data_IF_648532364935
#
_entry.id   IF_648532364935
#
_cell.length_a   1.000
_cell.length_b   1.000
_cell.length_c   1.000
_cell.angle_alpha   90.00
_cell.angle_beta   90.00
_cell.angle_gamma   90.00
#
_symmetry.space_group_name_H-M   'P 1'
#
loop_
_entity.id
_entity.type
_entity.pdbx_description
1 polymer ?
#
# COMPACT_ATOMS: atom_id res chain seq x y z
N UNK A 1 -9.10 -17.10 -4.04
CA UNK A 1 -10.07 -16.44 -3.47
C UNK A 1 -9.92 -14.96 -3.55
N UNK A 2 -11.04 -14.42 -3.87
CA UNK A 2 -11.27 -13.33 -3.97
C UNK A 2 -11.09 -11.96 -2.76
N UNK A 3 -10.49 -10.98 -2.90
CA UNK A 3 -10.76 -9.92 -2.09
C UNK A 3 -10.72 -8.07 -2.54
N UNK A 4 -12.14 -7.59 -2.49
CA UNK A 4 -11.89 -6.17 -2.84
C UNK A 4 -11.81 -5.36 -1.31
N UNK A 5 -11.32 -4.10 -1.62
CA UNK A 5 -11.01 -3.20 -0.98
C UNK A 5 -11.51 -1.88 -1.58
N UNK A 6 -11.87 -0.57 -0.51
CA UNK A 6 -11.92 0.48 -1.14
C UNK A 6 -12.05 1.45 0.26
N UNK A 7 -12.31 2.51 -0.33
CA UNK A 7 -12.20 3.46 0.79
C UNK A 7 -11.61 5.33 0.52
N UNK A 8 -11.88 6.02 1.39
CA UNK A 8 -11.49 7.19 0.95
C UNK A 8 -10.57 7.45 2.68
N UNK A 9 -9.81 8.41 2.00
CA UNK A 9 -9.14 9.15 3.17
C UNK A 9 -8.55 10.43 2.90
N UNK A 10 -8.55 11.39 4.12
CA UNK A 10 -8.46 12.44 4.05
C UNK A 10 -7.07 13.06 5.08
N UNK A 11 -5.70 13.95 4.07
CA UNK A 11 -4.55 13.96 4.69
C UNK A 11 -4.81 15.80 4.52
N UNK A 12 -3.88 15.87 5.58
CA UNK A 12 -4.01 17.76 5.71
C UNK A 12 -2.78 18.06 5.38
N UNK A 13 -2.71 17.49 3.69
CA UNK A 13 -1.50 18.33 3.42
C UNK A 13 -1.52 18.56 1.86
N UNK A 14 -0.97 19.14 1.39
CA UNK A 14 -0.81 19.27 -0.62
C UNK A 14 -1.24 18.38 -0.92
N UNK A 15 -1.36 18.57 -2.38
CA UNK A 15 -1.64 17.53 -3.20
C UNK A 15 -0.47 16.77 -3.42
N UNK A 16 0.65 17.66 -4.09
CA UNK A 16 2.09 17.48 -4.39
C UNK A 16 2.88 16.74 -3.14
N UNK A 17 2.53 16.84 -1.58
CA UNK A 17 3.35 16.54 -0.63
C UNK A 17 2.69 14.82 -0.63
N UNK A 18 1.44 14.67 -0.65
CA UNK A 18 0.80 13.19 -0.62
C UNK A 18 1.23 12.59 -1.85
N UNK A 19 1.34 13.21 -2.85
CA UNK A 19 1.97 12.58 -4.25
C UNK A 19 3.32 12.16 -4.43
N UNK A 20 3.95 12.96 -3.47
CA UNK A 20 5.49 12.66 -3.78
C UNK A 20 5.61 11.57 -2.68
N UNK A 21 5.13 11.51 -1.57
CA UNK A 21 5.01 10.63 -0.60
C UNK A 21 4.78 9.20 -1.10
N UNK A 22 3.80 9.00 -2.39
CA UNK A 22 3.11 7.71 -2.54
C UNK A 22 4.13 7.23 -3.28
N UNK A 23 5.19 8.05 -4.00
CA UNK A 23 5.90 7.81 -4.81
C UNK A 23 7.62 7.78 -4.50
N UNK A 24 7.90 7.65 -3.00
CA UNK A 24 8.53 7.95 -2.42
C UNK A 24 8.98 6.21 -2.18
N UNK A 25 10.23 5.37 -2.67
CA UNK A 25 9.92 4.17 -1.77
C UNK A 25 10.95 4.31 -0.47
N UNK A 26 11.38 5.24 0.15
CA UNK A 26 12.04 5.32 1.54
C UNK A 26 10.37 5.67 1.94
N UNK A 27 9.76 6.27 1.97
CA UNK A 27 8.18 6.70 2.74
C UNK A 27 7.61 5.31 2.24
N UNK A 28 7.60 4.89 1.29
CA UNK A 28 6.94 3.56 1.41
C UNK A 28 7.09 2.23 1.92
N UNK A 29 8.59 2.20 2.35
CA UNK A 29 9.17 1.12 3.25
C UNK A 29 8.47 1.22 4.58
N UNK A 30 8.70 2.32 4.82
CA UNK A 30 7.87 2.81 6.36
C UNK A 30 6.65 2.85 6.16
N UNK A 31 6.00 3.07 5.03
CA UNK A 31 4.35 2.61 5.56
C UNK A 31 4.04 1.01 5.21
N UNK A 32 5.03 0.58 4.66
CA UNK A 32 4.20 -0.89 4.18
C UNK A 32 4.23 -2.15 5.65
N UNK A 33 3.17 -1.94 6.17
CA UNK A 33 3.52 -3.03 7.48
C UNK A 33 4.57 -4.33 7.06
N UNK A 34 5.49 -4.81 8.12
CA UNK A 34 6.29 -5.75 7.78
C UNK A 34 7.50 -5.31 6.79
N UNK A 35 7.14 -4.55 6.10
CA UNK A 35 8.15 -4.27 5.16
C UNK A 35 9.83 -4.20 5.81
N UNK A 36 10.46 -4.80 5.42
CA UNK A 36 11.85 -5.27 5.89
C UNK A 36 13.03 -4.92 5.07
N UNK A 37 12.63 -4.95 3.51
CA UNK A 37 12.94 -4.15 2.16
C UNK A 37 12.62 -3.32 1.07
N UNK A 38 12.63 -2.42 0.42
CA UNK A 38 12.05 -2.46 -0.69
C UNK A 38 12.99 -1.86 -1.96
N UNK A 39 13.26 -2.68 -2.93
CA UNK A 39 14.30 -3.22 -3.90
C UNK A 39 13.79 -2.25 -5.08
N UNK A 40 14.81 -1.44 -5.53
CA UNK A 40 14.57 -0.76 -6.93
C UNK A 40 14.64 -1.73 -7.71
N UNK A 41 13.81 -2.15 -9.11
CA UNK A 41 14.22 -3.15 -10.22
C UNK A 41 14.84 -2.20 -11.17
N UNK A 42 14.10 -1.31 -11.40
CA UNK A 42 14.57 -0.48 -12.53
C UNK A 42 12.78 0.08 -12.50
N UNK A 43 12.98 1.29 -13.29
CA UNK A 43 11.26 2.33 -13.80
C UNK A 43 10.98 2.24 -12.31
N UNK A 44 9.52 2.17 -12.46
CA UNK A 44 8.66 2.03 -11.15
C UNK A 44 8.14 0.99 -10.68
N UNK A 45 8.99 0.25 -10.71
CA UNK A 45 9.03 -1.81 -10.51
C UNK A 45 9.80 -1.58 -8.79
N UNK A 46 9.59 -1.93 -7.86
CA UNK A 46 10.29 -2.36 -6.94
C UNK A 46 10.00 -4.14 -6.46
N UNK A 47 11.56 -4.48 -5.70
CA UNK A 47 10.89 -6.01 -5.35
C UNK A 47 10.66 -5.76 -3.28
N UNK A 48 9.88 -6.60 -3.05
CA UNK A 48 9.55 -6.39 -1.33
C UNK A 48 9.99 -7.76 -1.08
N UNK A 49 10.53 -7.57 0.37
CA UNK A 49 10.59 -8.40 1.91
C UNK A 49 9.45 -7.86 2.81
N UNK A 50 8.85 -9.11 2.73
CA UNK A 50 7.93 -8.64 4.09
C UNK A 50 8.24 -9.77 5.02
N UNK A 51 8.18 -9.37 6.15
CA UNK A 51 7.58 -10.37 7.35
C UNK A 51 6.04 -9.57 7.85
N UNK A 52 5.44 -10.68 7.97
CA UNK A 52 3.65 -9.96 8.32
C UNK A 52 3.40 -11.22 9.28
N UNK A 53 2.81 -10.48 10.70
CA UNK A 53 2.52 -11.52 11.37
C UNK A 53 1.16 -10.64 12.20
N UNK A 54 -0.01 -11.11 11.49
CA UNK A 54 -1.06 -10.46 12.21
C UNK A 54 -2.03 -11.50 12.64
N UNK A 55 -2.91 -11.45 13.37
CA UNK A 55 -3.33 -12.58 14.43
C UNK A 55 -2.62 -14.43 14.13
N UNK A 56 -3.60 -14.83 13.83
CA UNK A 56 -2.83 -16.21 13.40
C UNK A 56 -2.40 -16.17 11.51
N UNK A 57 -2.19 -15.48 10.78
CA UNK A 57 -1.48 -15.24 9.94
C UNK A 57 0.12 -14.50 9.95
N UNK A 58 0.73 -15.75 9.59
CA UNK A 58 2.43 -14.71 9.70
C UNK A 58 3.22 -15.50 9.31
N UNK A 59 4.14 -15.03 8.31
CA UNK A 59 5.63 -15.59 7.03
C UNK A 59 6.01 -14.59 6.61
N UNK A 60 6.97 -14.99 5.96
CA UNK A 60 8.07 -14.62 4.93
C UNK A 60 7.69 -14.37 3.49
N UNK A 61 7.55 -13.34 2.81
CA UNK A 61 6.44 -13.04 1.53
C UNK A 61 7.77 -12.52 1.29
N UNK A 62 8.21 -12.94 -0.59
CA UNK A 62 8.89 -11.91 -1.40
C UNK A 62 7.94 -11.72 -2.21
N UNK A 63 7.62 -10.26 -2.63
CA UNK A 63 6.34 -9.90 -3.80
C UNK A 63 7.33 -9.01 -4.49
N UNK A 64 6.14 -8.26 -5.40
CA UNK A 64 7.10 -6.93 -6.90
C UNK A 64 6.09 -6.27 -6.32
N UNK A 65 5.75 -4.92 -6.33
CA UNK A 65 5.02 -3.95 -6.54
C UNK A 65 5.46 -3.21 -7.87
N UNK A 66 4.40 -2.98 -8.77
CA UNK A 66 4.62 -1.53 -10.03
C UNK A 66 3.71 -0.40 -9.74
N UNK A 67 4.16 0.43 -10.03
CA UNK A 67 3.51 1.61 -10.45
C UNK A 67 2.88 2.07 -11.99
N UNK A 68 1.59 2.34 -12.50
CA UNK A 68 1.41 2.34 -13.44
C UNK A 68 0.25 3.58 -13.93
N UNK A 69 0.61 3.99 -15.33
CA UNK A 69 -0.60 4.75 -15.46
C UNK A 69 -0.38 5.96 -14.83
N UNK A 70 0.55 6.67 -14.43
CA UNK A 70 0.77 7.91 -13.62
C UNK A 70 0.58 9.41 -13.94
N UNK A 71 -0.33 9.52 -13.54
CA UNK A 71 -1.17 11.00 -13.97
C UNK A 71 -1.15 11.56 -12.82
N UNK A 72 0.40 12.72 -12.69
CA UNK A 72 0.62 13.17 -11.48
C UNK A 72 -0.19 14.28 -11.62
N UNK A 73 -0.50 15.02 -10.19
CA UNK A 73 -0.60 14.40 -9.12
C UNK A 73 -1.46 13.92 -8.92
N UNK A 74 -2.73 13.22 -9.36
CA UNK A 74 -3.80 13.03 -9.01
C UNK A 74 -4.04 11.62 -9.01
N UNK A 75 -3.07 10.47 -9.90
CA UNK A 75 -4.06 9.21 -10.44
C UNK A 75 -2.65 8.07 -10.76
N UNK A 76 -2.70 7.39 -9.58
CA UNK A 76 -1.71 5.91 -10.35
C UNK A 76 -2.85 4.85 -10.13
N UNK A 77 -2.03 4.13 -10.75
CA UNK A 77 -2.50 2.19 -10.69
C UNK A 77 -1.14 1.78 -10.01
N UNK A 78 -1.25 0.99 -8.92
CA UNK A 78 -0.30 -0.07 -8.27
C UNK A 78 -0.95 -1.55 -8.64
N UNK A 79 -0.32 -2.07 -8.73
CA UNK A 79 -0.22 -3.46 -9.38
C UNK A 79 1.06 -4.74 -8.29
N UNK A 80 0.19 -5.79 -7.37
CA UNK A 80 1.31 -6.16 -6.64
C UNK A 80 1.17 -7.56 -6.33
N UNK A 81 2.49 -8.53 -6.74
CA UNK A 81 2.07 -9.76 -6.55
C UNK A 81 3.34 -10.45 -5.26
N UNK A 82 2.94 -11.53 -4.61
CA UNK A 82 4.24 -11.73 -4.06
C UNK A 82 3.63 -13.54 -3.66
N UNK A 83 5.03 -14.27 -3.05
CA UNK A 83 4.94 -15.76 -2.57
C UNK A 83 5.65 -15.72 -1.31
N UNK A 84 5.42 -16.61 -0.74
CA UNK A 84 5.81 -16.79 0.60
C UNK A 84 5.62 -18.49 1.09
N UNK A 85 5.75 -18.70 2.42
CA UNK A 85 5.76 -20.11 3.39
C UNK A 85 4.15 -20.14 3.40
N UNK A 86 3.27 -19.65 3.10
CA UNK A 86 2.05 -19.48 3.42
C UNK A 86 1.02 -19.45 2.11
N UNK A 87 1.36 -19.03 1.21
CA UNK A 87 0.94 -19.06 -0.14
C UNK A 87 1.28 -17.95 -1.02
N UNK A 88 0.62 -17.50 -1.91
CA UNK A 88 0.65 -16.57 -2.93
C UNK A 88 -0.56 -15.55 -3.08
N UNK A 89 -0.33 -14.52 -3.80
CA UNK A 89 -0.59 -13.60 -3.64
C UNK A 89 -1.10 -12.32 -4.74
N UNK A 90 -1.95 -11.88 -5.66
CA UNK A 90 -1.41 -10.70 -6.27
C UNK A 90 -2.81 -9.85 -6.35
N UNK A 91 -2.59 -8.35 -7.12
CA UNK A 91 -3.85 -7.55 -6.62
C UNK A 91 -3.49 -6.33 -7.50
N UNK A 92 -4.00 -5.52 -7.79
CA UNK A 92 -4.09 -3.91 -7.98
C UNK A 92 -5.43 -3.19 -7.62
N UNK A 93 -4.65 -1.98 -7.19
CA UNK A 93 -5.10 -1.00 -6.96
C UNK A 93 -5.35 0.10 -7.91
N UNK A 94 -5.92 1.20 -7.62
CA UNK A 94 -5.96 2.83 -8.12
C UNK A 94 -6.47 3.56 -7.05
N UNK A 95 -5.77 4.25 -7.31
CA UNK A 95 -5.79 5.67 -6.18
C UNK A 95 -5.93 7.11 -6.79
N UNK A 96 -6.73 8.24 -6.51
CA UNK A 96 -7.22 9.30 -7.03
C UNK A 96 -6.74 10.32 -6.10
N UNK A 97 -6.52 11.57 -6.15
CA UNK A 97 -6.50 12.31 -5.16
C UNK A 97 -6.93 13.56 -5.76
N UNK A 98 -7.81 13.95 -5.06
CA UNK A 98 -8.22 15.32 -5.13
C UNK A 98 -7.93 16.84 -4.26
N UNK A 99 -7.51 17.90 -4.78
CA UNK A 99 -6.94 18.99 -3.38
C UNK A 99 -8.16 19.82 -3.32
N UNK A 100 -8.29 19.44 -1.77
CA UNK A 100 -9.13 20.56 -1.45
C UNK A 100 -8.54 21.87 -0.30
N UNK A 101 -9.62 22.86 -0.04
CA UNK A 101 -9.19 23.77 0.51
C UNK A 101 -8.23 24.06 1.35
N UNK A 102 -8.16 22.88 2.39
CA UNK A 102 -7.10 22.80 3.77
C UNK A 102 -6.39 21.43 3.71
N UNK A 103 -6.44 20.41 2.69
CA UNK A 103 -6.78 19.15 2.61
C UNK A 103 -6.41 17.95 1.26
N UNK A 104 -6.02 17.01 1.06
CA UNK A 104 -6.62 16.17 0.00
C UNK A 104 -7.14 14.93 0.11
N UNK A 105 -7.82 14.73 -0.26
CA UNK A 105 -8.56 13.77 -0.36
C UNK A 105 -8.14 12.49 -1.12
N UNK A 106 -7.93 11.34 -1.09
CA UNK A 106 -7.59 10.18 -1.41
C UNK A 106 -9.28 8.92 -1.63
N UNK A 107 -9.39 8.42 -2.69
CA UNK A 107 -10.09 7.80 -3.10
C UNK A 107 -9.34 6.71 -3.44
N UNK A 108 -9.35 5.32 -3.08
CA UNK A 108 -9.03 4.04 -3.06
C UNK A 108 -9.96 2.84 -3.81
N UNK A 109 -9.33 2.11 -4.55
CA UNK A 109 -10.37 0.89 -5.17
C UNK A 109 -9.34 -0.46 -5.56
N UNK A 110 -9.81 -1.57 -4.97
CA UNK A 110 -8.46 -2.29 -5.71
C UNK A 110 -9.36 -3.42 -5.24
N UNK A 111 -9.01 -4.74 -6.26
CA UNK A 111 -9.04 -6.70 -5.67
C UNK A 111 -7.44 -7.30 -6.05
N UNK A 112 -7.68 -8.24 -5.68
CA UNK A 112 -6.61 -9.27 -5.43
C UNK A 112 -7.49 -10.95 -5.23
N UNK A 113 -6.28 -11.30 -5.76
CA UNK A 113 -6.45 -12.97 -5.69
C UNK A 113 -5.38 -13.69 -4.62
N UNK A 114 -5.64 -14.35 -3.46
CA UNK A 114 -5.00 -14.92 -2.82
C UNK A 114 -5.65 -16.44 -3.21
N UNK A 115 -4.15 -17.55 -2.46
CA UNK A 115 -4.04 -18.88 -3.13
C UNK A 115 -3.04 -19.10 -2.14
N UNK A 116 -3.10 -20.56 -1.85
CA UNK A 116 -2.11 -21.84 -1.09
C UNK A 116 -2.78 -21.48 0.47
N UNK A 117 -2.05 -21.93 1.62
CA UNK A 117 -2.43 -22.33 2.77
C UNK A 117 -3.21 -20.99 3.16
N UNK A 118 -2.73 -20.18 2.88
CA UNK A 118 -3.25 -18.72 3.62
C UNK A 118 -4.82 -18.96 3.46
N UNK A 119 -5.14 -19.35 1.72
CA UNK A 119 -6.49 -19.40 1.42
C UNK A 119 -7.11 -20.21 2.72
N UNK A 120 -6.76 -21.03 3.03
CA UNK A 120 -7.36 -22.05 4.04
C UNK A 120 -8.26 -21.08 4.83
N UNK A 121 -7.70 -19.53 5.98
CA UNK A 121 -8.43 -19.31 6.99
C UNK A 121 -9.51 -18.53 6.54
N UNK A 122 -9.68 -18.58 5.47
CA UNK A 122 -11.13 -18.29 4.75
C UNK A 122 -10.96 -16.48 4.80
N UNK A 123 -12.08 -16.27 3.66
CA UNK A 123 -12.69 -14.55 3.10
C UNK A 123 -12.59 -14.05 3.99
N UNK A 124 -13.51 -13.88 4.97
CA UNK A 124 -13.94 -13.23 6.12
C UNK A 124 -12.80 -12.68 7.04
N UNK A 125 -11.72 -13.93 7.20
CA UNK A 125 -10.52 -13.47 8.14
C UNK A 125 -9.53 -12.55 7.45
N UNK A 126 -9.58 -12.90 5.95
CA UNK A 126 -8.35 -12.25 5.07
C UNK A 126 -9.10 -10.85 4.76
N UNK A 127 -9.91 -10.34 5.30
CA UNK A 127 -10.67 -9.44 4.72
C UNK A 127 -10.65 -8.25 6.09
N UNK A 128 -10.73 -9.00 7.08
CA UNK A 128 -10.21 -8.16 7.89
C UNK A 128 -8.84 -7.87 7.97
N UNK A 129 -8.16 -8.96 7.77
CA UNK A 129 -6.52 -8.90 7.96
C UNK A 129 -5.97 -7.43 6.84
N UNK A 130 -6.85 -7.34 5.87
CA UNK A 130 -6.48 -6.77 4.90
C UNK A 130 -6.86 -5.61 4.98
N UNK A 131 -8.14 -4.99 5.57
CA UNK A 131 -8.08 -3.77 6.08
C UNK A 131 -7.16 -3.27 7.50
N UNK A 132 -6.85 -4.16 8.24
CA UNK A 132 -5.82 -3.95 8.90
C UNK A 132 -4.67 -3.49 8.77
N UNK A 133 -4.16 -4.29 7.88
CA UNK A 133 -3.24 -3.76 7.43
C UNK A 133 -2.96 -2.57 6.22
N UNK A 134 -4.09 -2.05 5.68
CA UNK A 134 -4.44 -1.20 4.82
C UNK A 134 -4.58 0.00 6.06
N UNK A 135 -5.18 -0.24 6.67
CA UNK A 135 -5.56 0.90 8.27
C UNK A 135 -4.09 1.51 8.62
N UNK A 136 -3.07 0.13 8.86
CA UNK A 136 -1.55 0.67 9.72
C UNK A 136 -0.65 1.58 8.15
N UNK A 137 -0.63 1.43 7.25
CA UNK A 137 -0.21 1.94 5.70
C UNK A 137 -0.64 3.35 5.92
N UNK A 138 -2.05 3.85 6.32
CA UNK A 138 -2.38 4.92 6.23
C UNK A 138 -2.34 5.94 7.21
N UNK A 139 -2.30 5.12 8.47
CA UNK A 139 -1.72 5.40 9.99
C UNK A 139 -0.49 6.02 9.57
N UNK A 140 0.88 5.06 8.77
CA UNK A 140 1.90 5.62 8.87
C UNK A 140 1.83 6.95 7.86
N UNK A 141 1.41 6.54 6.56
CA UNK A 141 1.56 7.60 5.93
C UNK A 141 1.06 9.01 6.12
N UNK A 142 -0.18 8.98 6.96
CA UNK A 142 -0.57 9.96 7.58
C UNK A 142 0.53 10.73 8.37
N UNK A 143 1.82 9.91 9.34
CA UNK A 143 2.67 9.77 10.28
C UNK A 143 3.84 11.25 9.00
N UNK A 144 4.20 10.23 8.29
CA UNK A 144 4.94 10.21 7.47
C UNK A 144 5.00 12.44 6.54
N UNK A 145 4.12 12.47 6.41
CA UNK A 145 3.32 13.40 5.36
C UNK A 145 3.45 14.50 6.38
N UNK A 146 2.68 14.39 7.36
CA UNK A 146 2.74 15.42 8.75
C UNK A 146 3.81 15.71 9.60
N UNK A 147 4.70 15.15 9.69
CA UNK A 147 6.01 14.87 10.53
C UNK A 147 7.26 16.07 9.81
N UNK A 148 7.41 15.70 8.19
CA UNK A 148 7.76 16.40 7.52
C UNK A 148 7.93 17.84 7.73
N UNK A 149 9.08 18.25 8.28
CA UNK A 149 9.50 19.56 8.69
C UNK A 149 8.89 20.52 7.20
N UNK A 150 8.30 21.65 7.78
CA UNK A 150 8.46 22.70 6.20
C UNK A 150 9.25 23.07 5.97
N UNK A 151 10.49 23.44 7.05
CA UNK A 151 11.72 24.12 6.34
C UNK A 151 12.50 23.09 5.27
N UNK A 152 11.92 22.12 4.91
CA UNK A 152 12.16 21.10 3.75
C UNK A 152 12.33 21.28 2.37
N UNK A 153 11.02 22.32 2.78
CA UNK A 153 9.92 22.98 1.51
C UNK A 153 10.99 23.67 1.11
#
# INVERSE_FOLDING_TARGET
MKLDIGGEETFEVPIETLWSALNDPAVLKKCIPGCKDMIPEGGDRFKLILNLKVASVGGSFEGEISLANQQPPAQCKVAVSGSGTLGQGSGSATFSLEQQPAATLMRYSGEGEIGGLVAGVGQRILKGVAKHLIKQFFTSLRREVTAAPPAQS
#
